data_IF_504287645985
#
_entry.id   IF_504287645985
#
_cell.length_a   1.000
_cell.length_b   1.000
_cell.length_c   1.000
_cell.angle_alpha   90.00
_cell.angle_beta   90.00
_cell.angle_gamma   90.00
#
_symmetry.space_group_name_H-M   'P 1'
#
loop_
_entity.id
_entity.type
_entity.pdbx_description
1 polymer ?
#
# COMPACT_ATOMS: atom_id res chain seq x y z
N UNK A 1 -26.00 -46.52 -23.17
CA UNK A 1 -25.01 -46.75 -22.22
C UNK A 1 -24.91 -45.55 -21.57
N UNK A 2 -25.35 -45.73 -20.20
CA UNK A 2 -25.27 -44.90 -19.03
C UNK A 2 -24.41 -44.25 -18.54
N UNK A 3 -23.95 -42.64 -18.69
CA UNK A 3 -23.50 -41.50 -17.98
C UNK A 3 -23.57 -41.55 -17.01
N UNK A 4 -21.99 -42.13 -15.90
CA UNK A 4 -21.75 -41.35 -14.52
C UNK A 4 -20.69 -40.18 -14.56
N UNK A 5 -20.70 -39.26 -14.00
CA UNK A 5 -19.48 -38.17 -13.57
C UNK A 5 -19.62 -38.28 -12.26
N UNK A 6 -18.42 -38.44 -11.73
CA UNK A 6 -18.26 -37.91 -9.99
C UNK A 6 -17.74 -36.79 -10.02
N UNK A 7 -18.52 -36.43 -9.85
CA UNK A 7 -18.39 -34.60 -8.58
C UNK A 7 -18.05 -35.17 -7.24
N UNK A 8 -16.71 -35.06 -6.43
CA UNK A 8 -16.26 -34.68 -5.31
C UNK A 8 -16.31 -33.41 -4.93
N UNK A 9 -17.44 -33.27 -3.73
CA UNK A 9 -17.98 -31.87 -2.56
C UNK A 9 -17.09 -32.59 -1.82
N UNK A 10 -16.29 -32.24 -0.57
CA UNK A 10 -16.17 -32.76 0.50
C UNK A 10 -16.50 -31.48 1.29
N UNK A 11 -17.10 -31.45 1.94
CA UNK A 11 -18.68 -30.43 2.94
C UNK A 11 -17.25 -30.20 4.60
N UNK A 12 -17.64 -28.65 4.56
CA UNK A 12 -17.51 -28.36 6.15
C UNK A 12 -17.81 -29.40 7.51
N UNK A 13 -16.50 -29.14 8.28
CA UNK A 13 -16.86 -29.56 9.77
C UNK A 13 -16.78 -28.22 10.69
N UNK A 14 -18.42 -27.90 11.47
CA UNK A 14 -18.58 -27.71 11.79
C UNK A 14 -18.31 -28.10 13.52
N UNK A 15 -17.39 -27.71 14.59
CA UNK A 15 -17.25 -28.50 16.12
C UNK A 15 -17.70 -27.76 17.09
N UNK A 16 -18.85 -28.08 17.96
CA UNK A 16 -19.30 -27.34 18.85
C UNK A 16 -18.69 -27.37 20.04
N UNK A 17 -19.25 -26.33 21.08
CA UNK A 17 -18.68 -26.50 22.29
C UNK A 17 -18.92 -27.53 23.76
N UNK A 18 -18.63 -28.09 24.37
CA UNK A 18 -19.51 -28.32 25.71
C UNK A 18 -18.71 -27.93 27.49
N UNK A 19 -19.62 -27.12 27.62
CA UNK A 19 -19.50 -26.36 29.09
C UNK A 19 -19.67 -27.68 30.07
N UNK A 20 -18.48 -27.84 30.94
CA UNK A 20 -19.06 -28.55 32.64
C UNK A 20 -18.92 -27.70 33.68
N UNK A 21 -20.36 -27.43 34.00
CA UNK A 21 -19.96 -26.07 35.00
C UNK A 21 -20.33 -27.00 36.47
N UNK A 22 -19.58 -26.96 37.93
CA UNK A 22 -19.94 -27.03 39.57
C UNK A 22 -19.63 -26.12 39.87
N UNK A 23 -20.76 -25.90 40.96
CA UNK A 23 -20.53 -24.27 41.67
C UNK A 23 -20.73 -25.09 43.03
N UNK A 24 -20.03 -24.09 44.16
CA UNK A 24 -20.84 -23.71 45.41
C UNK A 24 -20.06 -22.96 46.32
N UNK A 25 -21.21 -22.03 46.86
CA UNK A 25 -21.68 -21.37 48.01
C UNK A 25 -20.29 -20.30 48.74
N UNK A 26 -21.33 -19.33 49.42
CA UNK A 26 -20.84 -18.21 50.23
C UNK A 26 -21.64 -18.64 51.59
N UNK A 27 -21.23 -17.80 52.67
CA UNK A 27 -19.95 -16.89 53.54
C UNK A 27 -20.19 -17.54 55.00
N UNK A 28 -19.41 -16.86 56.34
CA UNK A 28 -19.38 -15.64 56.40
C UNK A 28 -18.15 -14.54 57.30
N UNK A 29 -18.36 -13.49 56.98
CA UNK A 29 -18.12 -12.08 58.22
C UNK A 29 -16.63 -12.02 59.08
N UNK A 30 -15.99 -10.77 58.72
CA UNK A 30 -15.19 -10.08 59.82
C UNK A 30 -14.15 -10.63 61.32
N UNK A 31 -13.34 -9.90 60.60
CA UNK A 31 -12.89 -8.61 61.31
C UNK A 31 -11.33 -8.37 61.50
N UNK A 32 -10.67 -7.04 60.81
CA UNK A 32 -9.68 -6.23 62.04
C UNK A 32 -8.55 -6.82 62.13
N UNK A 33 -7.09 -5.84 60.96
CA UNK A 33 -5.74 -5.30 61.10
C UNK A 33 -4.70 -5.90 61.61
N UNK A 34 -3.03 -5.27 61.66
CA UNK A 34 -2.69 -4.37 61.32
C UNK A 34 -2.04 -4.18 60.01
N UNK A 35 -1.39 -3.04 59.38
CA UNK A 35 -0.48 -2.84 59.17
C UNK A 35 0.43 -3.48 58.51
N UNK A 36 0.83 -3.49 56.96
CA UNK A 36 2.24 -3.94 56.43
C UNK A 36 2.36 -3.50 54.63
N UNK A 37 3.27 -3.07 53.75
CA UNK A 37 4.02 -3.06 53.08
C UNK A 37 2.53 -2.50 51.82
N UNK A 38 2.79 -1.36 51.13
CA UNK A 38 2.74 -1.15 49.74
C UNK A 38 3.70 -1.95 48.45
N UNK A 39 3.01 -2.77 48.57
CA UNK A 39 3.19 -4.02 47.19
C UNK A 39 3.02 -3.04 46.18
N UNK A 40 4.36 -2.39 45.27
CA UNK A 40 3.75 -1.71 43.83
C UNK A 40 3.32 -2.57 42.87
N UNK A 41 1.99 -2.68 42.82
CA UNK A 41 1.35 -3.36 41.35
C UNK A 41 1.10 -3.04 40.11
N UNK A 42 2.82 -3.60 39.22
CA UNK A 42 3.21 -3.32 38.22
C UNK A 42 1.64 -3.65 37.09
N UNK A 43 1.15 -2.46 36.73
CA UNK A 43 0.05 -2.64 35.48
C UNK A 43 0.79 -3.02 34.32
N UNK A 44 -0.35 -3.54 33.37
CA UNK A 44 0.16 -4.80 32.19
C UNK A 44 -0.99 -3.43 30.96
N UNK A 45 -0.50 -3.49 29.71
CA UNK A 45 -1.10 -3.30 28.86
C UNK A 45 -1.12 -3.71 27.09
N UNK A 46 -2.14 -3.70 26.98
CA UNK A 46 -2.17 -4.35 25.33
C UNK A 46 -1.41 -3.25 24.56
N UNK A 47 -0.79 -3.54 23.70
CA UNK A 47 -0.01 -2.64 22.76
C UNK A 47 -1.26 -1.83 21.99
N UNK A 48 -1.63 -2.56 21.87
CA UNK A 48 -2.77 -2.38 20.22
C UNK A 48 -4.28 -1.41 21.03
N UNK A 49 -4.38 -2.01 22.60
CA UNK A 49 -5.51 -1.70 23.31
C UNK A 49 -5.15 -0.77 24.42
N UNK A 50 -4.87 0.03 24.51
CA UNK A 50 -3.80 0.77 25.81
C UNK A 50 -5.01 1.18 26.97
N UNK A 51 -6.25 0.77 26.88
CA UNK A 51 -7.72 0.95 27.83
C UNK A 51 -7.57 -0.27 28.44
N UNK A 52 -6.84 -1.65 27.88
CA UNK A 52 -6.69 -2.64 28.25
C UNK A 52 -6.05 -2.82 29.50
N UNK A 53 -6.21 -2.70 30.86
CA UNK A 53 -5.06 -3.00 32.20
C UNK A 53 -5.49 -3.81 32.63
N UNK A 54 -4.62 -4.23 32.62
CA UNK A 54 -4.98 -5.72 33.93
C UNK A 54 -3.67 -5.66 34.78
N UNK A 55 -3.62 -5.72 36.33
CA UNK A 55 -2.67 -6.13 37.04
C UNK A 55 -1.92 -7.23 36.96
N UNK A 56 -1.83 -8.18 36.12
CA UNK A 56 -1.43 -9.69 35.92
C UNK A 56 -0.86 -9.61 34.66
N UNK A 57 0.52 -10.43 34.19
CA UNK A 57 0.33 -10.57 33.41
C UNK A 57 -0.25 -11.76 32.11
N UNK A 58 -0.73 -11.80 30.97
CA UNK A 58 -1.75 -12.49 30.35
C UNK A 58 -1.63 -11.72 28.83
N UNK A 59 -2.76 -12.50 27.87
CA UNK A 59 -3.61 -12.17 26.71
C UNK A 59 -4.28 -11.03 26.83
N UNK A 60 -4.34 -10.50 25.81
CA UNK A 60 -5.18 -9.18 25.88
C UNK A 60 -6.81 -9.81 25.25
N UNK A 61 -7.51 -9.49 26.23
CA UNK A 61 -9.03 -10.47 25.58
C UNK A 61 -9.66 -9.50 24.57
N UNK A 62 -9.51 -8.63 23.73
CA UNK A 62 -9.47 -7.92 22.76
C UNK A 62 -9.05 -8.80 21.42
N UNK A 63 -7.70 -8.74 21.87
CA UNK A 63 -7.04 -9.27 20.37
C UNK A 63 -5.48 -10.24 20.57
N UNK A 64 -6.03 -11.16 21.78
CA UNK A 64 -4.87 -12.14 21.77
C UNK A 64 -3.58 -11.84 21.94
N UNK A 65 -3.51 -10.77 21.80
CA UNK A 65 -1.81 -10.87 21.70
C UNK A 65 -1.32 -10.60 23.61
N UNK A 66 -0.46 -10.71 23.48
CA UNK A 66 0.32 -10.48 25.20
C UNK A 66 0.45 -9.40 25.85
N UNK A 67 0.38 -8.78 26.84
CA UNK A 67 0.48 -8.01 27.35
C UNK A 67 1.71 -7.21 27.83
N UNK A 68 2.22 -6.04 27.95
CA UNK A 68 3.49 -5.81 28.06
C UNK A 68 3.33 -4.90 29.43
N UNK A 69 4.39 -4.78 30.59
CA UNK A 69 4.29 -3.96 31.92
C UNK A 69 4.89 -2.33 31.35
N UNK A 70 3.51 -1.90 31.88
CA UNK A 70 3.40 -0.52 32.04
C UNK A 70 4.39 0.76 32.92
N UNK A 71 5.61 1.67 32.17
CA UNK A 71 6.39 2.16 33.35
C UNK A 71 5.96 3.33 33.77
N UNK A 72 5.87 3.48 35.58
CA UNK A 72 5.41 4.75 36.22
C UNK A 72 6.35 5.97 35.77
N UNK A 73 5.47 6.87 35.22
CA UNK A 73 6.19 7.72 34.91
C UNK A 73 6.95 8.82 36.39
N UNK A 74 7.42 9.47 36.84
CA UNK A 74 7.74 9.75 37.87
C UNK A 74 7.84 11.56 37.98
N UNK A 75 6.22 11.75 38.22
CA UNK A 75 5.56 13.20 38.33
C UNK A 75 6.58 14.44 38.61
N UNK A 76 7.66 15.38 38.35
CA UNK A 76 8.31 16.17 38.87
C UNK A 76 7.30 17.39 39.38
N UNK A 77 7.89 17.66 40.39
CA UNK A 77 7.46 18.86 41.63
C UNK A 77 7.93 20.22 40.53
N UNK A 78 6.46 20.95 40.86
CA UNK A 78 7.25 22.64 40.77
C UNK A 78 7.81 23.61 41.69
N UNK A 79 9.15 24.20 41.09
CA UNK A 79 9.51 24.98 41.85
C UNK A 79 9.53 26.32 42.98
N UNK A 80 9.49 26.46 43.82
CA UNK A 80 9.18 27.56 44.69
C UNK A 80 9.82 29.10 43.68
N UNK A 81 9.35 29.87 43.33
CA UNK A 81 9.41 31.37 42.89
C UNK A 81 9.03 32.23 44.27
N UNK A 82 9.85 32.99 45.06
CA UNK A 82 9.00 33.91 45.95
C UNK A 82 9.27 35.42 44.86
N UNK A 83 8.27 36.55 45.01
CA UNK A 83 8.25 37.26 45.43
C UNK A 83 6.45 38.50 45.42
N UNK A 84 6.07 38.77 45.99
CA UNK A 84 5.39 40.11 46.53
C UNK A 84 4.66 40.97 45.04
N UNK A 85 3.58 41.09 45.54
CA UNK A 85 2.29 42.13 46.09
C UNK A 85 2.73 43.50 44.66
N UNK A 86 1.51 43.92 44.21
CA UNK A 86 0.07 44.20 44.20
C UNK A 86 -0.42 45.16 43.19
N UNK A 87 -1.74 44.00 42.44
CA UNK A 87 -2.73 44.94 42.37
C UNK A 87 -4.23 44.44 41.92
N UNK A 88 -5.25 44.59 42.08
CA UNK A 88 -6.47 44.41 42.24
C UNK A 88 -7.32 44.58 40.38
N UNK A 89 -7.73 44.16 39.71
CA UNK A 89 -9.43 44.23 38.80
C UNK A 89 -9.51 42.79 38.83
N UNK A 90 -11.21 42.84 38.18
CA UNK A 90 -12.50 41.95 38.69
C UNK A 90 -12.03 40.88 37.48
N UNK A 91 -13.14 39.85 37.77
CA UNK A 91 -13.60 38.79 37.37
C UNK A 91 -13.80 38.55 35.66
N UNK A 92 -13.68 37.62 34.81
CA UNK A 92 -14.34 37.44 33.87
C UNK A 92 -13.56 35.61 33.02
N UNK A 93 -14.25 34.51 33.29
CA UNK A 93 -14.24 33.60 32.49
C UNK A 93 -12.81 33.23 31.45
N UNK A 94 -12.49 31.69 31.87
CA UNK A 94 -11.84 30.61 31.57
C UNK A 94 -11.95 29.85 30.21
N UNK A 95 -11.25 30.34 28.75
CA UNK A 95 -11.33 29.24 27.92
C UNK A 95 -10.18 28.66 28.06
N UNK A 96 -10.28 27.25 27.56
CA UNK A 96 -9.47 26.52 27.91
C UNK A 96 -8.61 26.12 27.19
N UNK A 97 -7.10 26.64 26.76
CA UNK A 97 -6.35 26.32 25.88
C UNK A 97 -6.16 24.37 25.70
N UNK A 98 -7.06 24.08 24.77
CA UNK A 98 -6.73 22.63 24.64
C UNK A 98 -4.99 22.53 23.98
N UNK A 99 -4.50 21.67 25.10
CA UNK A 99 -3.57 21.11 24.37
C UNK A 99 -3.74 19.56 23.78
N UNK A 100 -3.71 19.72 22.35
CA UNK A 100 -4.12 18.69 21.87
C UNK A 100 -2.75 17.19 22.03
N UNK A 101 -3.38 16.46 22.88
CA UNK A 101 -2.31 15.62 22.76
C UNK A 101 -1.99 14.79 21.39
N UNK A 102 -0.88 15.21 20.89
CA UNK A 102 -0.17 14.69 19.85
C UNK A 102 -0.15 13.28 20.14
N UNK A 103 -1.30 12.38 19.65
CA UNK A 103 -1.30 11.02 19.63
C UNK A 103 -0.01 11.04 18.18
N UNK A 104 0.78 10.39 18.39
CA UNK A 104 1.61 9.46 17.89
C UNK A 104 1.33 8.43 16.83
N UNK A 105 0.66 8.60 15.97
CA UNK A 105 -0.13 8.35 14.43
C UNK A 105 1.27 7.87 14.11
N UNK A 106 1.93 7.05 14.07
CA UNK A 106 3.31 6.25 13.74
C UNK A 106 2.97 6.56 11.98
N UNK A 107 2.88 7.59 11.24
CA UNK A 107 2.61 7.86 10.23
C UNK A 107 3.75 6.88 9.07
N UNK A 108 3.31 5.64 8.93
CA UNK A 108 4.28 5.02 7.87
C UNK A 108 4.45 5.75 6.64
N UNK A 109 5.83 6.10 6.85
CA UNK A 109 6.05 6.79 5.51
C UNK A 109 6.41 6.05 4.26
N UNK A 110 6.36 6.97 2.97
CA UNK A 110 6.21 6.19 1.46
C UNK A 110 7.93 5.47 1.40
N UNK A 111 7.79 4.87 0.81
CA UNK A 111 9.06 3.78 0.32
C UNK A 111 9.78 4.84 -0.50
N UNK A 112 9.00 5.55 -1.46
CA UNK A 112 9.76 6.14 -2.51
C UNK A 112 9.79 7.58 -2.09
N UNK A 113 9.35 8.57 -1.33
CA UNK A 113 9.81 9.55 -0.28
C UNK A 113 9.41 9.99 1.23
N UNK A 114 10.38 9.93 1.81
CA UNK A 114 10.41 10.03 3.48
C UNK A 114 9.13 11.51 4.11
N UNK A 115 8.61 11.89 3.32
CA UNK A 115 7.81 13.12 3.05
C UNK A 115 6.33 12.84 3.45
N UNK A 116 6.54 11.72 2.25
CA UNK A 116 4.91 11.02 2.31
C UNK A 116 4.22 10.66 2.99
N UNK A 117 3.30 10.03 3.16
CA UNK A 117 2.40 9.08 4.08
C UNK A 117 2.27 7.85 3.22
N UNK A 118 2.78 6.43 3.82
CA UNK A 118 2.65 5.46 2.63
C UNK A 118 1.30 5.21 1.90
N UNK A 119 0.04 5.32 2.57
CA UNK A 119 -1.18 5.16 1.58
C UNK A 119 -1.49 6.10 0.65
N UNK A 120 -0.43 7.44 0.15
CA UNK A 120 -0.35 7.96 -1.04
C UNK A 120 0.35 7.21 -2.29
N UNK A 121 1.30 5.81 -1.73
CA UNK A 121 1.92 5.40 -2.91
C UNK A 121 1.11 4.32 -3.61
N UNK A 122 1.49 4.35 -4.68
CA UNK A 122 0.89 3.42 -5.42
C UNK A 122 1.96 2.64 -6.54
N UNK A 123 1.70 2.65 -8.12
CA UNK A 123 2.60 2.13 -8.67
C UNK A 123 3.93 2.97 -9.22
N UNK A 124 5.17 2.44 -9.04
CA UNK A 124 6.42 3.17 -9.49
C UNK A 124 5.71 4.46 -8.46
N UNK A 125 6.21 6.04 -9.06
CA UNK A 125 6.22 6.86 -8.25
C UNK A 125 4.45 7.88 -8.50
N UNK A 126 3.71 6.94 -8.92
CA UNK A 126 2.41 7.47 -8.88
C UNK A 126 1.84 7.69 -7.75
N UNK A 127 0.45 8.57 -7.29
CA UNK A 127 -0.05 8.95 -6.20
C UNK A 127 -1.46 8.57 -6.68
N UNK A 128 -2.17 7.86 -5.11
CA UNK A 128 -3.65 8.00 -5.01
C UNK A 128 -4.10 8.76 -4.10
N UNK A 129 -5.04 9.29 -3.68
CA UNK A 129 -5.58 9.93 -2.39
C UNK A 129 -4.98 9.43 -1.05
N UNK A 130 -4.79 9.95 -0.01
CA UNK A 130 -3.89 9.50 0.90
C UNK A 130 -5.20 9.06 2.16
N UNK A 131 -6.66 8.85 1.60
CA UNK A 131 -7.56 8.06 2.44
C UNK A 131 -7.81 6.73 1.71
N UNK A 132 -7.28 6.09 0.89
CA UNK A 132 -6.72 5.02 0.37
C UNK A 132 -6.66 4.10 1.36
N UNK A 133 -7.15 2.94 1.26
CA UNK A 133 -6.68 2.04 2.50
C UNK A 133 -5.52 1.26 2.28
N UNK A 134 -4.61 0.71 3.14
CA UNK A 134 -3.59 0.31 2.57
C UNK A 134 -3.48 -1.48 3.10
N UNK A 135 -3.57 -2.39 2.41
CA UNK A 135 -3.37 -3.61 2.95
C UNK A 135 -2.05 -4.04 2.77
N UNK A 136 -1.85 -4.88 3.62
CA UNK A 136 -0.30 -5.18 3.90
C UNK A 136 -0.12 -5.59 5.22
N UNK A 137 1.31 -7.13 5.21
CA UNK A 137 1.50 -6.95 6.73
C UNK A 137 2.72 -6.63 6.64
N UNK A 138 3.18 -5.46 7.58
CA UNK A 138 4.35 -4.73 8.08
C UNK A 138 5.12 -5.45 8.46
N UNK A 139 6.14 -5.48 8.72
CA UNK A 139 7.63 -6.24 9.54
C UNK A 139 8.22 -5.04 9.49
N UNK A 140 8.81 -4.70 11.04
CA UNK A 140 9.42 -3.40 11.11
C UNK A 140 10.72 -4.49 11.94
N UNK A 141 12.11 -3.68 11.65
CA UNK A 141 12.95 -4.42 11.71
C UNK A 141 14.05 -3.70 12.25
N UNK A 142 14.16 -3.18 13.82
CA UNK A 142 14.63 -1.55 13.65
C UNK A 142 14.07 -0.33 13.73
N UNK A 143 14.91 0.23 12.65
CA UNK A 143 14.22 1.41 12.26
C UNK A 143 13.48 1.02 10.45
N UNK A 144 13.92 -0.14 10.62
CA UNK A 144 13.60 -0.48 8.59
C UNK A 144 12.17 -0.82 9.03
N UNK A 145 11.33 -1.08 7.82
CA UNK A 145 10.33 -1.61 7.48
C UNK A 145 10.48 -2.31 6.06
N UNK A 146 9.27 -3.35 6.51
CA UNK A 146 8.99 -4.31 5.41
C UNK A 146 7.67 -4.73 5.04
N UNK A 147 7.13 -3.64 3.63
CA UNK A 147 5.97 -4.32 3.93
C UNK A 147 5.95 -5.48 2.32
N UNK A 148 4.65 -6.55 3.06
CA UNK A 148 4.49 -7.65 1.86
C UNK A 148 2.91 -7.40 1.84
N UNK A 149 2.28 -7.17 0.57
CA UNK A 149 0.89 -6.88 -0.30
C UNK A 149 1.01 -8.04 -1.50
N UNK A 150 -0.22 -8.14 -1.64
CA UNK A 150 -0.31 -9.41 -2.88
C UNK A 150 -1.88 -9.81 -3.35
N UNK A 151 -2.20 -10.21 -3.85
CA UNK A 151 -3.89 -10.72 -4.34
C UNK A 151 -3.56 -12.16 -5.36
N UNK A 152 -4.37 -12.79 -5.25
CA UNK A 152 -4.50 -13.70 -6.18
C UNK A 152 -6.00 -14.11 -6.62
N UNK A 153 -6.26 -13.96 -7.71
CA UNK A 153 -8.01 -14.48 -8.07
C UNK A 153 -8.17 -15.43 -8.73
N UNK A 154 -8.11 -16.23 -8.63
CA UNK A 154 -8.87 -17.62 -9.07
C UNK A 154 -10.59 -17.45 -9.57
N UNK A 155 -10.26 -17.33 -11.04
CA UNK A 155 -11.55 -16.84 -11.30
C UNK A 155 -11.94 -18.27 -12.86
N UNK A 156 -13.22 -18.42 -13.04
CA UNK A 156 -13.46 -19.20 -14.51
C UNK A 156 -14.31 -17.85 -15.33
N UNK A 157 -13.50 -17.73 -16.56
CA UNK A 157 -14.60 -17.07 -17.56
C UNK A 157 -15.17 -17.86 -18.78
N UNK A 158 -16.42 -17.23 -18.80
CA UNK A 158 -16.95 -18.24 -19.92
C UNK A 158 -17.31 -16.68 -20.84
N UNK A 159 -16.74 -16.60 -22.23
CA UNK A 159 -17.51 -15.62 -23.32
C UNK A 159 -17.66 -16.59 -24.36
N UNK A 160 -19.42 -16.91 -24.52
CA UNK A 160 -20.14 -17.46 -24.77
C UNK A 160 -20.44 -16.72 -26.64
N UNK A 161 -19.31 -16.39 -27.24
CA UNK A 161 -19.37 -15.48 -28.38
C UNK A 161 -18.22 -16.18 -29.73
N UNK A 162 -18.45 -15.83 -30.61
CA UNK A 162 -17.58 -15.97 -31.56
C UNK A 162 -16.08 -15.68 -31.59
N UNK A 163 -15.54 -14.71 -30.53
CA UNK A 163 -14.41 -13.85 -30.29
C UNK A 163 -14.21 -14.23 -29.12
N UNK A 164 -15.11 -14.98 -28.17
CA UNK A 164 -14.81 -15.54 -26.83
C UNK A 164 -14.04 -16.55 -26.76
N UNK A 165 -13.72 -17.17 -25.32
CA UNK A 165 -12.73 -18.36 -24.96
C UNK A 165 -13.59 -18.51 -23.56
N UNK A 166 -13.65 -19.72 -23.14
CA UNK A 166 -13.65 -20.52 -21.69
C UNK A 166 -12.54 -20.32 -21.00
N UNK A 167 -12.32 -19.78 -19.89
CA UNK A 167 -10.91 -20.34 -19.40
C UNK A 167 -11.14 -20.40 -17.81
N UNK A 168 -10.21 -21.20 -16.96
CA UNK A 168 -10.01 -21.32 -15.83
C UNK A 168 -8.53 -20.32 -15.17
N UNK A 169 -8.09 -19.35 -14.79
CA UNK A 169 -7.22 -18.91 -14.71
C UNK A 169 -6.97 -17.95 -13.48
N UNK A 170 -6.21 -17.71 -13.04
CA UNK A 170 -5.98 -16.71 -11.84
C UNK A 170 -5.33 -15.59 -11.80
N UNK A 171 -5.06 -14.32 -12.22
CA UNK A 171 -4.49 -13.42 -12.01
C UNK A 171 -3.52 -12.76 -10.52
N UNK A 172 -2.41 -13.08 -10.91
CA UNK A 172 -2.02 -12.74 -9.24
C UNK A 172 -0.61 -11.52 -9.39
N UNK A 173 -0.30 -11.37 -8.02
CA UNK A 173 0.84 -10.51 -7.80
C UNK A 173 0.79 -10.35 -6.56
N UNK A 174 2.40 -10.29 -6.30
CA UNK A 174 3.18 -10.55 -5.17
C UNK A 174 4.03 -8.95 -5.13
N UNK A 175 3.81 -8.06 -4.08
CA UNK A 175 4.79 -6.73 -3.82
C UNK A 175 5.35 -6.78 -2.40
N UNK A 176 6.60 -6.55 -2.55
CA UNK A 176 7.58 -5.87 -0.93
C UNK A 176 7.59 -4.93 -1.45
N UNK A 177 7.71 -3.83 -0.12
CA UNK A 177 8.23 -2.72 -0.12
C UNK A 177 8.74 -2.51 0.83
N UNK A 178 9.82 -1.98 0.90
CA UNK A 178 11.22 -2.13 1.70
C UNK A 178 11.82 -0.13 1.96
N UNK A 179 12.01 0.05 3.06
CA UNK A 179 12.39 1.39 3.82
C UNK A 179 13.46 1.62 4.46
N UNK A 180 14.58 1.81 4.25
CA UNK A 180 15.27 2.51 5.05
C UNK A 180 16.04 4.06 5.89
N UNK A 181 15.58 4.64 6.57
CA UNK A 181 15.54 5.97 7.00
C UNK A 181 17.06 6.08 7.43
N UNK A 182 17.69 7.42 6.98
CA UNK A 182 18.76 7.97 6.88
C UNK A 182 18.85 8.96 8.36
N UNK A 183 17.93 8.78 9.56
CA UNK A 183 17.62 10.00 10.10
C UNK A 183 16.07 10.39 9.75
N UNK A 184 16.31 11.81 10.16
CA UNK A 184 14.84 12.15 9.54
C UNK A 184 14.55 12.51 8.77
N UNK A 185 15.48 13.08 7.70
CA UNK A 185 15.52 13.71 6.73
C UNK A 185 15.78 13.03 4.68
N UNK A 186 16.47 11.44 5.37
CA UNK A 186 16.85 10.70 4.12
C UNK A 186 16.22 9.50 4.21
N UNK A 187 16.25 8.72 3.23
CA UNK A 187 15.71 7.35 3.56
C UNK A 187 16.04 6.81 1.92
N UNK A 188 16.60 5.36 1.88
CA UNK A 188 16.49 4.68 0.89
C UNK A 188 15.17 3.79 1.00
N UNK A 189 14.82 3.46 -0.29
CA UNK A 189 13.19 2.62 -0.14
C UNK A 189 14.24 1.85 -1.59
N UNK A 190 13.26 0.71 -1.69
CA UNK A 190 12.97 -0.54 -2.52
C UNK A 190 11.95 -1.18 -2.57
N UNK A 191 11.50 -1.75 -3.81
CA UNK A 191 10.48 -2.47 -4.10
C UNK A 191 10.76 -3.35 -5.12
N UNK A 192 9.92 -4.35 -4.91
CA UNK A 192 9.83 -5.49 -5.93
C UNK A 192 8.04 -5.79 -6.02
N UNK A 193 7.43 -6.03 -7.42
CA UNK A 193 6.62 -6.78 -7.71
C UNK A 193 6.91 -7.85 -8.58
N UNK A 194 6.68 -9.19 -8.28
CA UNK A 194 6.27 -10.18 -9.26
C UNK A 194 4.73 -11.21 -9.72
N UNK A 195 4.89 -11.17 -10.51
CA UNK A 195 3.48 -12.18 -10.97
C UNK A 195 3.96 -13.07 -11.53
N UNK A 196 2.75 -14.44 -10.99
CA UNK A 196 2.94 -15.79 -11.30
C UNK A 196 2.01 -15.72 -12.63
N UNK A 197 1.93 -14.75 -13.55
CA UNK A 197 0.74 -15.36 -14.83
C UNK A 197 1.64 -15.66 -15.68
N UNK A 198 3.04 -15.54 -16.23
CA UNK A 198 3.53 -16.49 -17.16
C UNK A 198 3.25 -17.94 -16.90
N UNK A 199 3.60 -18.60 -15.23
CA UNK A 199 3.17 -19.79 -15.25
C UNK A 199 1.72 -20.32 -15.26
N UNK A 200 0.60 -19.16 -14.76
CA UNK A 200 -0.71 -19.58 -14.59
C UNK A 200 -1.52 -19.30 -15.79
N UNK A 201 -1.16 -18.28 -17.12
CA UNK A 201 -1.64 -17.71 -17.98
C UNK A 201 -1.20 -17.89 -19.21
N UNK A 202 0.08 -18.58 -19.44
CA UNK A 202 0.92 -19.01 -20.34
C UNK A 202 1.05 -18.04 -21.70
N UNK A 203 1.93 -17.41 -22.79
CA UNK A 203 2.11 -16.74 -23.77
C UNK A 203 0.79 -15.74 -24.12
N UNK A 204 -0.31 -16.89 -25.10
CA UNK A 204 -1.19 -15.83 -25.65
C UNK A 204 -2.37 -15.29 -24.23
N UNK A 205 -2.00 -15.24 -22.91
CA UNK A 205 -2.59 -14.28 -21.35
C UNK A 205 -4.21 -14.82 -21.37
N UNK A 206 -4.89 -14.52 -20.91
CA UNK A 206 -6.15 -14.58 -20.76
C UNK A 206 -7.55 -14.33 -21.41
N UNK A 207 -8.83 -14.53 -21.95
CA UNK A 207 -9.62 -14.40 -22.21
C UNK A 207 -10.26 -12.56 -21.89
N UNK A 208 -10.25 -11.67 -22.35
CA UNK A 208 -10.78 -10.49 -22.28
C UNK A 208 -11.47 -9.29 -23.62
N UNK A 209 -12.69 -9.53 -23.28
CA UNK A 209 -13.44 -9.19 -24.94
C UNK A 209 -12.67 -7.63 -25.13
N UNK A 210 -12.60 -7.17 -26.00
CA UNK A 210 -12.00 -5.96 -26.60
C UNK A 210 -10.55 -5.08 -26.14
N UNK A 211 -9.97 -6.11 -25.50
CA UNK A 211 -8.79 -5.59 -25.71
C UNK A 211 -7.64 -5.88 -26.90
N UNK A 212 -6.89 -5.63 -26.52
CA UNK A 212 -6.03 -4.79 -27.78
C UNK A 212 -4.91 -4.24 -27.17
N UNK A 213 -3.67 -5.23 -27.38
CA UNK A 213 -2.41 -4.69 -26.63
C UNK A 213 -1.54 -5.79 -27.38
N UNK A 214 0.03 -5.42 -27.58
CA UNK A 214 1.23 -6.38 -27.49
C UNK A 214 0.98 -7.35 -28.60
N UNK A 215 1.62 -8.26 -28.58
CA UNK A 215 1.93 -9.77 -29.59
C UNK A 215 1.99 -10.76 -28.54
N UNK A 216 1.77 -12.14 -29.52
CA UNK A 216 1.97 -13.00 -29.25
C UNK A 216 2.32 -14.01 -30.48
N UNK A 217 3.37 -14.28 -30.59
CA UNK A 217 4.25 -15.21 -31.71
C UNK A 217 3.96 -13.99 -33.09
N UNK A 218 4.43 -13.28 -32.90
CA UNK A 218 4.60 -11.94 -33.90
C UNK A 218 3.25 -11.59 -34.55
N UNK A 219 2.01 -11.93 -33.70
CA UNK A 219 0.53 -11.51 -34.16
C UNK A 219 -0.18 -10.59 -33.32
N UNK A 220 -0.69 -9.80 -33.71
CA UNK A 220 -1.67 -8.78 -32.31
C UNK A 220 -2.30 -9.46 -31.39
N UNK A 221 -2.46 -9.32 -29.86
CA UNK A 221 -3.83 -9.75 -29.38
C UNK A 221 -4.54 -9.04 -29.31
N UNK A 222 -5.77 -9.69 -29.32
CA UNK A 222 -7.33 -9.50 -29.58
C UNK A 222 -7.89 -9.82 -28.66
N UNK A 223 -8.95 -9.59 -28.52
CA UNK A 223 -9.88 -9.95 -27.23
C UNK A 223 -9.31 -10.89 -26.04
N UNK A 224 -7.98 -10.29 -25.98
CA UNK A 224 -7.14 -10.92 -24.61
C UNK A 224 -6.18 -10.34 -23.96
N UNK A 225 -6.07 -10.50 -22.92
CA UNK A 225 -5.19 -9.69 -21.68
C UNK A 225 -3.86 -10.57 -22.37
N UNK A 226 -2.33 -9.62 -22.04
CA UNK A 226 -1.57 -10.51 -22.11
C UNK A 226 -0.65 -11.06 -21.01
N UNK A 227 -0.02 -12.23 -20.04
CA UNK A 227 0.28 -12.04 -18.84
C UNK A 227 1.45 -10.75 -19.25
N UNK A 228 1.44 -10.63 -17.20
CA UNK A 228 2.83 -9.76 -16.97
C UNK A 228 3.64 -10.80 -16.88
N UNK A 229 5.20 -9.55 -16.82
CA UNK A 229 5.94 -10.37 -16.63
C UNK A 229 6.34 -11.01 -15.40
N UNK A 230 7.43 -11.95 -15.05
CA UNK A 230 7.50 -12.44 -13.55
C UNK A 230 7.89 -11.13 -12.88
N UNK A 231 8.94 -10.40 -13.02
CA UNK A 231 9.08 -9.52 -12.52
C UNK A 231 8.53 -7.88 -13.25
N UNK A 232 7.63 -7.44 -12.65
CA UNK A 232 6.56 -6.30 -12.92
C UNK A 232 7.73 -4.77 -12.42
N UNK A 233 8.38 -5.04 -11.38
CA UNK A 233 8.86 -3.97 -10.88
C UNK A 233 10.41 -4.19 -9.72
N UNK A 234 11.12 -4.12 -9.77
CA UNK A 234 12.31 -3.91 -9.12
C UNK A 234 13.36 -2.65 -9.24
N UNK A 235 12.80 -1.66 -8.09
CA UNK A 235 13.49 -0.69 -8.06
C UNK A 235 13.91 0.02 -6.83
N UNK A 236 14.75 0.65 -6.90
CA UNK A 236 15.37 1.57 -6.00
C UNK A 236 15.25 3.56 -5.75
N UNK A 237 15.08 3.75 -4.55
CA UNK A 237 14.40 5.18 -4.40
C UNK A 237 15.64 5.64 -3.47
N UNK A 238 16.17 7.02 -3.89
CA UNK A 238 16.28 7.69 -2.47
C UNK A 238 15.89 9.02 -2.58
N UNK A 239 15.15 9.57 -0.94
CA UNK A 239 14.31 10.85 -0.83
C UNK A 239 15.15 11.74 -0.05
N UNK A 240 15.12 12.65 0.02
CA UNK A 240 15.73 13.73 0.84
C UNK A 240 14.16 14.75 1.01
N UNK A 241 14.29 14.67 2.76
CA UNK A 241 13.38 16.15 3.13
C UNK A 241 14.35 17.22 3.61
N UNK A 242 13.90 18.23 2.85
CA UNK A 242 14.47 19.42 3.15
C UNK A 242 14.04 20.49 4.11
N UNK A 243 12.84 20.60 4.56
CA UNK A 243 11.81 21.54 5.05
C UNK A 243 10.86 20.91 5.04
N UNK A 244 9.71 21.72 6.27
CA UNK A 244 8.46 20.79 6.77
C UNK A 244 7.53 20.39 5.45
N UNK A 245 7.29 21.06 3.94
CA UNK A 245 6.56 20.58 3.02
C UNK A 245 7.98 20.79 1.40
N UNK A 246 9.00 20.72 1.49
CA UNK A 246 9.54 20.01 0.75
C UNK A 246 10.49 19.34 0.61
N UNK A 247 10.39 18.35 -0.20
CA UNK A 247 11.47 16.78 -0.27
C UNK A 247 11.45 16.96 -1.65
N UNK A 248 12.67 16.01 -2.09
CA UNK A 248 12.80 15.54 -3.78
C UNK A 248 13.30 13.88 -3.83
N UNK A 249 13.52 13.46 -4.53
CA UNK A 249 13.88 11.71 -4.62
C UNK A 249 14.04 11.81 -6.36
N UNK A 250 14.94 10.63 -5.96
CA UNK A 250 15.48 9.92 -7.46
C UNK A 250 15.12 8.60 -7.08
N UNK A 251 14.37 7.90 -8.29
CA UNK A 251 13.69 6.88 -8.64
C UNK A 251 14.36 6.05 -9.83
N UNK A 252 14.47 4.63 -9.39
CA UNK A 252 15.29 3.88 -10.48
C UNK A 252 14.70 2.37 -10.65
N UNK A 253 14.01 1.72 -11.78
CA UNK A 253 13.18 1.00 -12.11
C UNK A 253 13.94 0.03 -13.28
N UNK A 254 14.12 -1.25 -13.22
CA UNK A 254 14.49 -2.27 -13.70
C UNK A 254 13.93 -3.42 -13.46
N UNK A 255 12.54 -3.96 -13.47
CA UNK A 255 11.71 -2.95 -14.69
C UNK A 255 10.93 -1.90 -13.64
N UNK A 256 10.15 -0.89 -14.19
CA UNK A 256 9.74 -0.18 -13.15
C UNK A 256 8.90 0.75 -14.12
N UNK A 257 7.98 1.75 -13.41
CA UNK A 257 7.40 2.58 -14.30
C UNK A 257 8.14 4.13 -14.05
N UNK A 258 7.74 4.82 -15.61
CA UNK A 258 8.17 6.25 -15.58
C UNK A 258 6.80 7.07 -15.00
N UNK A 259 7.07 8.18 -15.26
CA UNK A 259 6.18 9.31 -14.75
C UNK A 259 5.07 9.94 -16.05
N UNK A 260 4.39 9.08 -16.00
CA UNK A 260 3.59 8.90 -17.41
C UNK A 260 2.65 8.14 -16.95
N UNK A 261 1.21 8.46 -17.05
CA UNK A 261 -0.03 8.05 -17.26
C UNK A 261 -0.60 7.96 -16.35
N UNK A 262 -1.87 7.79 -15.07
CA UNK A 262 -2.73 7.78 -13.73
C UNK A 262 -1.75 6.14 -13.50
N UNK A 263 -1.75 6.13 -12.08
CA UNK A 263 -1.29 4.44 -11.46
C UNK A 263 -2.05 3.42 -12.47
N UNK A 264 -1.11 2.19 -12.26
CA UNK A 264 -1.34 1.16 -13.42
C UNK A 264 -2.59 0.45 -12.53
N UNK A 265 -3.37 -0.08 -13.46
CA UNK A 265 -5.09 -0.26 -13.24
C UNK A 265 -4.94 -1.33 -11.83
N UNK A 266 -3.84 -2.08 -11.46
CA UNK A 266 -4.06 -2.84 -10.66
C UNK A 266 -3.95 -2.04 -9.31
N UNK A 267 -3.24 -1.05 -8.88
CA UNK A 267 -3.25 -0.42 -7.93
C UNK A 267 -4.02 0.85 -7.47
N UNK A 268 -5.25 0.55 -8.17
CA UNK A 268 -6.22 1.54 -8.19
C UNK A 268 -7.42 1.23 -7.69
N UNK A 269 -7.58 2.17 -6.40
CA UNK A 269 -8.54 1.18 -5.30
C UNK A 269 -9.82 0.92 -6.45
N UNK A 270 -10.24 1.68 -7.23
CA UNK A 270 -11.71 1.02 -8.26
C UNK A 270 -11.85 -0.58 -8.48
N UNK A 271 -10.02 -1.09 -9.09
CA UNK A 271 -10.03 -2.04 -9.45
C UNK A 271 -9.43 -3.51 -8.00
N UNK A 272 -9.62 -2.82 -7.07
CA UNK A 272 -9.22 -3.83 -5.77
C UNK A 272 -9.83 -5.40 -5.94
N UNK A 273 -11.04 -4.85 -6.04
CA UNK A 273 -11.42 -6.32 -6.25
C UNK A 273 -11.97 -6.94 -7.85
N UNK A 274 -11.10 -5.92 -8.67
CA UNK A 274 -11.10 -6.08 -10.01
C UNK A 274 -10.40 -6.60 -10.57
N UNK A 275 -10.01 -7.81 -11.04
CA UNK A 275 -8.65 -8.40 -11.64
C UNK A 275 -8.40 -7.90 -12.83
N UNK A 276 -9.83 -7.68 -13.74
CA UNK A 276 -9.30 -7.22 -14.92
C UNK A 276 -9.15 -5.83 -15.48
N UNK A 277 -7.92 -5.99 -16.75
CA UNK A 277 -7.38 -4.87 -17.19
C UNK A 277 -8.48 -4.06 -17.82
N UNK A 278 -8.95 -2.66 -17.25
CA UNK A 278 -10.19 -2.17 -18.42
C UNK A 278 -9.28 -1.64 -19.63
N UNK A 279 -10.36 -1.20 -20.23
CA UNK A 279 -10.10 -1.46 -21.68
C UNK A 279 -9.55 -0.68 -22.29
N UNK A 280 -9.00 0.75 -21.59
CA UNK A 280 -7.97 1.67 -21.79
C UNK A 280 -6.30 1.54 -21.18
N UNK A 281 -6.30 0.38 -20.62
CA UNK A 281 -5.05 0.05 -20.36
C UNK A 281 -3.34 0.16 -21.14
N UNK A 282 -4.04 -0.15 -22.25
CA UNK A 282 -2.76 -0.27 -23.03
C UNK A 282 -2.63 1.14 -23.93
N UNK A 283 -3.97 2.09 -23.69
CA UNK A 283 -3.75 3.38 -23.75
C UNK A 283 -3.28 3.94 -22.90
N UNK A 284 -3.54 4.08 -22.12
CA UNK A 284 -3.03 5.14 -20.10
C UNK A 284 -2.10 4.78 -19.33
N UNK A 285 -1.56 3.42 -19.04
CA UNK A 285 -0.63 2.64 -18.08
C UNK A 285 -0.15 1.41 -19.11
N UNK A 286 0.00 1.20 -19.99
CA UNK A 286 0.97 0.28 -20.61
C UNK A 286 2.76 0.22 -20.49
N UNK A 287 3.21 1.58 -19.88
CA UNK A 287 4.37 1.44 -19.71
C UNK A 287 4.63 1.41 -18.43
N UNK A 288 3.84 0.85 -17.78
CA UNK A 288 4.55 0.18 -15.99
C UNK A 288 5.31 -0.48 -15.90
N UNK A 289 5.34 -1.84 -16.92
CA UNK A 289 6.56 -2.57 -16.36
C UNK A 289 7.56 -1.87 -18.03
N UNK A 290 8.39 -1.31 -16.98
CA UNK A 290 9.44 -0.73 -18.40
C UNK A 290 11.01 -1.12 -17.78
N UNK A 291 11.61 -2.13 -18.37
CA UNK A 291 13.17 -2.28 -18.51
C UNK A 291 13.60 -1.07 -18.85
N UNK A 292 14.16 -0.39 -17.89
CA UNK A 292 15.16 0.63 -17.56
C UNK A 292 14.49 1.84 -17.42
N UNK A 293 14.34 2.53 -16.35
CA UNK A 293 13.78 3.70 -16.02
C UNK A 293 14.05 4.47 -14.81
N UNK A 294 14.56 5.59 -14.82
CA UNK A 294 14.89 6.45 -14.03
C UNK A 294 14.15 8.06 -13.67
N UNK A 295 13.86 8.15 -12.65
CA UNK A 295 12.96 9.24 -12.54
C UNK A 295 13.67 10.57 -11.41
N UNK A 296 13.09 11.67 -11.61
CA UNK A 296 13.61 12.68 -10.49
C UNK A 296 12.16 13.42 -10.35
N UNK A 297 11.95 13.52 -8.84
CA UNK A 297 10.98 14.10 -8.59
C UNK A 297 11.11 15.26 -7.54
N UNK A 298 10.37 16.18 -7.39
CA UNK A 298 9.90 17.61 -6.26
C UNK A 298 8.46 17.07 -5.92
N UNK A 299 9.01 17.62 -4.48
CA UNK A 299 7.72 17.00 -3.79
C UNK A 299 7.24 18.59 -2.79
N UNK A 300 6.28 19.53 -3.40
CA UNK A 300 6.19 20.91 -2.57
C UNK A 300 4.10 20.45 -1.76
N UNK A 301 4.52 20.39 -0.29
CA UNK A 301 3.57 19.93 0.08
C UNK A 301 2.58 18.83 -0.29
N UNK A 302 1.63 19.14 -1.53
CA UNK A 302 1.02 18.27 -1.94
C UNK A 302 1.15 18.38 -3.82
N UNK A 303 1.71 18.70 -4.02
CA UNK A 303 1.79 19.23 -5.14
C UNK A 303 3.43 18.32 -5.67
N UNK A 304 2.74 17.45 -6.27
CA UNK A 304 4.69 16.81 -7.06
C UNK A 304 4.99 17.04 -8.17
N UNK A 305 6.21 17.21 -8.60
CA UNK A 305 6.93 17.83 -10.12
C UNK A 305 7.65 16.63 -10.40
N UNK A 306 7.68 15.51 -11.52
CA UNK A 306 8.63 14.34 -11.92
C UNK A 306 9.32 14.62 -12.94
N UNK A 307 9.78 13.56 -13.45
CA UNK A 307 10.47 13.68 -15.04
C UNK A 307 11.26 12.29 -15.04
N UNK A 308 11.18 11.99 -16.42
CA UNK A 308 11.55 10.17 -16.63
C UNK A 308 12.24 10.30 -17.46
N UNK A 309 13.62 9.40 -17.77
CA UNK A 309 13.79 8.71 -18.94
C UNK A 309 13.35 7.30 -18.78
N UNK A 310 13.40 6.80 -20.01
CA UNK A 310 12.89 5.45 -19.91
C UNK A 310 13.10 4.59 -21.81
N UNK A 311 12.79 3.16 -21.40
CA UNK A 311 12.82 2.63 -22.43
C UNK A 311 11.46 2.60 -23.07
N UNK A 312 11.13 3.15 -24.25
CA UNK A 312 9.81 3.50 -24.90
C UNK A 312 9.18 1.99 -25.37
N UNK A 313 10.15 1.09 -25.40
CA UNK A 313 9.36 -0.64 -26.15
C UNK A 313 9.00 -1.37 -24.75
N UNK A 314 7.57 -1.23 -25.34
CA UNK A 314 6.50 -2.79 -24.09
C UNK A 314 7.78 -3.74 -24.26
N UNK A 315 7.91 -4.72 -23.12
CA UNK A 315 8.46 -5.73 -22.78
C UNK A 315 8.14 -7.23 -23.86
N UNK A 316 9.39 -7.69 -24.40
CA UNK A 316 9.04 -8.69 -25.81
C UNK A 316 8.13 -9.83 -24.98
N UNK A 317 8.43 -11.14 -25.79
CA UNK A 317 7.33 -12.00 -25.39
C UNK A 317 8.15 -13.10 -23.96
N UNK A 318 9.25 -13.15 -23.81
CA UNK A 318 10.22 -13.82 -22.87
C UNK A 318 9.81 -13.25 -21.70
N UNK A 319 8.64 -13.45 -21.07
CA UNK A 319 8.35 -12.92 -19.60
C UNK A 319 8.99 -13.33 -18.92
N UNK A 320 10.24 -14.31 -18.59
CA UNK A 320 10.92 -14.54 -17.67
C UNK A 320 12.58 -14.07 -17.50
N UNK A 321 12.59 -13.17 -18.57
CA UNK A 321 13.78 -12.19 -19.10
C UNK A 321 13.88 -10.59 -18.00
N UNK A 322 15.03 -9.88 -18.95
CA UNK A 322 14.98 -8.81 -18.83
C UNK A 322 15.47 -7.80 -19.59
N UNK A 323 14.68 -7.29 -20.01
CA UNK A 323 14.90 -6.39 -21.77
C UNK A 323 15.98 -5.72 -21.45
N UNK A 324 16.91 -5.16 -22.87
CA UNK A 324 18.04 -4.35 -22.76
C UNK A 324 17.57 -3.05 -22.66
N UNK A 325 17.59 -1.98 -21.20
CA UNK A 325 17.47 -1.16 -21.53
C UNK A 325 18.10 0.26 -21.94
N UNK A 326 17.02 0.85 -23.05
CA UNK A 326 17.35 1.85 -24.01
C UNK A 326 17.71 3.25 -23.53
N UNK A 327 17.05 3.47 -22.27
CA UNK A 327 16.64 5.10 -22.24
C UNK A 327 16.31 5.66 -23.42
N UNK A 328 15.71 5.79 -24.87
CA UNK A 328 15.18 6.53 -25.88
C UNK A 328 13.78 7.08 -25.45
N UNK A 329 13.46 7.40 -24.54
CA UNK A 329 12.11 7.94 -24.23
C UNK A 329 12.10 9.08 -22.98
N UNK A 330 10.73 10.02 -22.69
CA UNK A 330 10.81 10.76 -21.79
C UNK A 330 9.35 10.97 -21.61
N UNK A 331 9.54 11.55 -20.44
CA UNK A 331 7.94 11.95 -19.72
C UNK A 331 8.26 12.85 -18.77
N UNK A 332 7.03 13.91 -18.23
CA UNK A 332 6.55 14.31 -16.91
C UNK A 332 5.35 14.42 -16.84
N UNK A 333 5.27 14.03 -15.67
CA UNK A 333 4.30 14.36 -14.88
C UNK A 333 4.24 15.17 -14.15
N UNK A 334 2.47 15.84 -13.49
CA UNK A 334 2.17 17.19 -12.61
C UNK A 334 1.52 16.24 -11.49
N UNK A 335 1.15 15.63 -10.21
CA UNK A 335 0.31 15.58 -9.52
C UNK A 335 0.24 16.63 -8.60
N UNK A 336 -1.26 16.43 -7.99
CA UNK A 336 -1.77 17.29 -6.73
C UNK A 336 -3.03 16.64 -6.24
N UNK A 337 -2.88 16.37 -5.01
CA UNK A 337 -3.20 15.80 -4.02
C UNK A 337 -4.20 17.29 -3.23
N UNK A 338 -5.52 18.13 -3.38
CA UNK A 338 -5.39 18.98 -2.47
C UNK A 338 -6.47 18.33 -2.04
N UNK A 339 -6.75 17.61 -1.09
CA UNK A 339 -7.66 17.09 0.03
C UNK A 339 -7.22 15.66 0.12
N UNK A 340 -7.14 14.98 0.87
CA UNK A 340 -6.87 13.38 1.29
C UNK A 340 -7.98 12.52 0.57
N UNK A 341 -8.76 12.86 -0.30
CA UNK A 341 -10.04 12.20 -0.81
C UNK A 341 -10.15 12.49 -2.23
N UNK A 342 -8.60 12.69 -2.73
CA UNK A 342 -8.42 13.30 -4.30
C UNK A 342 -6.94 13.58 -4.91
N UNK A 343 -7.47 13.05 -5.66
CA UNK A 343 -5.53 12.56 -6.41
C UNK A 343 -5.87 13.11 -7.51
N UNK A 344 -5.23 13.73 -8.35
CA UNK A 344 -5.15 14.43 -9.73
C UNK A 344 -3.82 14.13 -10.45
N UNK A 345 -3.29 13.94 -11.29
CA UNK A 345 -2.50 13.85 -12.63
C UNK A 345 -2.29 14.41 -13.69
N UNK A 346 -1.78 15.12 -14.01
CA UNK A 346 -1.54 15.27 -15.53
C UNK A 346 -0.33 15.17 -16.26
N UNK A 347 -0.20 14.35 -17.22
CA UNK A 347 1.12 13.52 -17.61
C UNK A 347 1.60 13.73 -19.31
N UNK A 348 2.51 14.09 -19.59
CA UNK A 348 3.25 14.51 -21.49
C UNK A 348 4.43 13.24 -21.46
N UNK A 349 4.54 12.73 -22.51
CA UNK A 349 5.41 11.60 -22.77
C UNK A 349 5.66 11.95 -24.76
N UNK A 350 6.93 11.44 -24.63
CA UNK A 350 7.24 10.49 -25.94
C UNK A 350 8.05 9.13 -25.91
N UNK A 351 7.62 8.43 -26.33
CA UNK A 351 7.59 7.04 -26.14
C UNK A 351 8.59 6.72 -28.12
N UNK A 352 9.05 6.54 -27.94
CA UNK A 352 9.83 5.82 -28.95
C UNK A 352 9.71 4.31 -29.37
N UNK A 353 9.42 3.76 -30.47
CA UNK A 353 9.05 2.55 -30.97
C UNK A 353 8.12 1.79 -30.24
N UNK A 354 7.33 2.07 -29.49
CA UNK A 354 6.57 1.30 -28.04
C UNK A 354 6.35 -0.29 -28.75
N UNK A 355 5.44 -0.43 -30.13
CA UNK A 355 4.93 -1.90 -30.44
C UNK A 355 5.81 -2.75 -31.41
N UNK A 356 6.30 -3.78 -31.21
CA UNK A 356 7.10 -4.48 -31.62
C UNK A 356 6.73 -4.80 -33.05
N UNK A 357 5.08 -4.94 -33.56
CA UNK A 357 4.84 -4.72 -34.53
C UNK A 357 4.84 -3.71 -35.80
N UNK A 358 4.66 -2.07 -35.01
CA UNK A 358 4.99 -1.12 -35.49
C UNK A 358 6.56 -0.30 -35.52
N UNK A 359 7.39 -0.85 -35.20
CA UNK A 359 8.61 -0.52 -34.86
C UNK A 359 9.21 0.77 -35.58
N UNK A 360 8.35 1.63 -36.71
CA UNK A 360 8.56 2.67 -37.20
C UNK A 360 8.03 3.69 -36.60
N UNK A 361 7.10 3.41 -35.81
CA UNK A 361 6.28 4.23 -35.24
C UNK A 361 6.46 4.94 -33.70
N UNK A 362 6.80 6.14 -33.76
CA UNK A 362 6.68 6.94 -32.19
C UNK A 362 5.54 7.13 -32.23
N UNK A 363 5.11 7.15 -30.12
CA UNK A 363 4.19 8.31 -30.04
C UNK A 363 4.15 9.19 -29.30
N UNK A 364 3.05 9.87 -29.06
CA UNK A 364 3.39 11.13 -27.93
C UNK A 364 1.93 10.69 -27.46
N UNK A 365 2.33 10.31 -25.84
CA UNK A 365 1.18 10.04 -25.14
C UNK A 365 0.59 10.94 -23.77
N UNK A 366 -0.10 12.34 -23.83
CA UNK A 366 -1.02 12.76 -23.09
C UNK A 366 -1.98 12.50 -22.18
N UNK A 367 -1.78 12.58 -21.12
CA UNK A 367 -3.05 11.71 -20.37
C UNK A 367 -3.28 12.62 -19.26
N UNK A 368 -4.50 12.46 -18.25
CA UNK A 368 -4.87 13.01 -17.32
C UNK A 368 -5.87 12.04 -16.61
N UNK A 369 -5.64 12.42 -15.07
CA UNK A 369 -6.93 11.08 -14.65
C UNK A 369 -7.22 12.53 -13.08
N UNK A 370 -8.32 11.59 -12.77
CA UNK A 370 -8.96 11.85 -11.02
C UNK A 370 -9.04 10.68 -10.25
N UNK A 371 -8.44 10.43 -9.42
CA UNK A 371 -8.99 9.68 -8.22
C UNK A 371 -9.48 10.02 -7.09
N UNK A 372 -10.80 9.28 -6.96
CA UNK A 372 -11.90 9.74 -5.45
C UNK A 372 -12.06 8.77 -4.54
N UNK A 373 -11.22 8.91 -3.42
CA UNK A 373 -11.83 8.06 -2.46
C UNK A 373 -12.18 8.41 -1.39
N UNK A 374 -13.12 8.13 -0.51
CA UNK A 374 -14.35 8.07 0.25
C UNK A 374 -14.47 7.06 1.60
N UNK A 375 -13.72 7.12 2.57
CA UNK A 375 -14.25 6.03 3.84
C UNK A 375 -15.61 6.61 4.02
N UNK A 376 -16.51 5.24 4.02
CA UNK A 376 -17.60 5.32 4.01
C UNK A 376 -17.80 4.86 5.93
N UNK A 377 -17.15 3.95 6.53
CA UNK A 377 -17.17 3.12 7.87
C UNK A 377 -15.58 3.32 7.95
N UNK A 378 -15.43 2.35 9.37
CA UNK A 378 -14.71 1.69 9.90
C UNK A 378 -14.23 0.50 9.37
N UNK A 379 -12.98 0.07 8.78
CA UNK A 379 -13.03 -1.20 7.77
C UNK A 379 -12.78 -1.88 9.31
#
# INVERSE_FOLDING_TARGET
>A
MGKHILILISALALGTSSAVAQGHEHPPSKRSGPAGEQEKKQRYTCVMHPEVVMDHPGTCPKCGMKLVPQKEEKRKSPMKIDNHSMHAMKHGEHEQEAHGEHKMQMSMQSSVDIADPMSRESSGTSWVPDSTPMYGKMFMFGDDMLMLHGAIFPRYTNVSSRRGDDRIDAPNWIMGMYSHPFGESAQLGGRLMMSLDPLTEGGRGYPLLFQTGESWHDQPLHDRQHPHDLFDELSISYSQKFDAGLSAYLYFGYPGEPALGPPTFMHRPSAMDDPDAPLGHHWQDSTHVTFGVATAGVVWRNVKIEGSIFTGREPDEDRYNFDEPQFDSYSGRISWNPTQNLALQVSHGYIESPEALDPDVNRHRTTASIIYNQPLGRD
#
